data_IF_188637982042
#
_entry.id   IF_188637982042
#
_cell.length_a   1.000
_cell.length_b   1.000
_cell.length_c   1.000
_cell.angle_alpha   90.00
_cell.angle_beta   90.00
_cell.angle_gamma   90.00
#
_symmetry.space_group_name_H-M   'P 1'
#
loop_
_entity.id
_entity.type
_entity.pdbx_description
1 polymer ?
#
# COMPACT_ATOMS: atom_id res chain seq x y z
N UNK A 1 -15.38 11.19 -6.86
CA UNK A 1 -14.79 10.70 -5.99
C UNK A 1 -14.35 12.26 -4.52
N UNK A 2 -14.86 11.68 -3.28
CA UNK A 2 -14.63 13.18 -2.92
C UNK A 2 -13.30 12.52 -1.72
N UNK A 3 -12.55 13.72 -1.15
CA UNK A 3 -11.17 13.50 -0.49
C UNK A 3 -11.60 12.62 0.59
N UNK A 4 -12.55 12.14 1.16
CA UNK A 4 -12.12 11.05 2.26
C UNK A 4 -12.34 9.87 1.58
N UNK A 5 -13.34 9.21 0.42
CA UNK A 5 -13.10 8.75 -0.05
C UNK A 5 -11.49 8.25 -0.65
N UNK A 6 -10.84 8.66 -0.92
CA UNK A 6 -9.92 8.98 -1.72
C UNK A 6 -8.79 8.54 -0.38
N UNK A 7 -8.77 9.39 0.83
CA UNK A 7 -8.17 9.15 2.08
C UNK A 7 -8.33 7.39 2.54
N UNK A 8 -9.63 6.72 2.32
CA UNK A 8 -9.48 5.42 2.97
C UNK A 8 -9.34 4.39 1.82
N UNK A 9 -9.38 4.70 0.54
CA UNK A 9 -8.60 4.56 -0.77
C UNK A 9 -7.12 3.93 -0.59
N UNK A 10 -6.31 5.34 -0.32
CA UNK A 10 -4.88 5.25 0.11
C UNK A 10 -4.54 4.56 1.34
N UNK A 11 -5.25 4.41 2.19
CA UNK A 11 -5.27 4.25 3.60
C UNK A 11 -5.28 2.86 3.45
N UNK A 12 -6.01 1.48 2.43
CA UNK A 12 -6.10 0.27 2.03
C UNK A 12 -4.97 0.16 1.07
N UNK A 13 -4.96 0.57 0.81
CA UNK A 13 -3.05 0.38 -0.46
C UNK A 13 -2.45 0.22 0.21
N UNK A 14 -1.79 1.43 1.36
CA UNK A 14 -0.69 1.35 2.40
C UNK A 14 -1.21 -0.28 3.53
N UNK A 15 -1.89 -0.41 3.49
CA UNK A 15 -2.05 -1.89 4.35
C UNK A 15 -1.94 -2.91 3.92
N UNK A 16 -1.95 -2.99 2.70
CA UNK A 16 -2.17 -4.10 1.57
C UNK A 16 -0.72 -4.42 1.70
N UNK A 17 0.46 -3.10 1.11
CA UNK A 17 1.50 -2.83 0.64
C UNK A 17 2.13 -3.80 1.69
N UNK A 18 2.26 -2.61 2.89
CA UNK A 18 2.96 -3.33 4.51
C UNK A 18 2.63 -5.14 4.68
N UNK A 19 0.87 -5.45 4.57
CA UNK A 19 1.16 -6.64 4.87
C UNK A 19 1.60 -7.41 4.01
N UNK A 20 1.62 -7.58 2.89
CA UNK A 20 2.28 -8.12 1.59
C UNK A 20 4.04 -8.53 1.82
N UNK A 21 4.80 -7.36 2.25
CA UNK A 21 6.13 -7.35 2.24
C UNK A 21 6.50 -7.83 4.08
N UNK A 22 5.34 -7.44 5.05
CA UNK A 22 6.09 -8.42 6.36
C UNK A 22 5.52 -9.90 5.77
N UNK A 23 4.45 -10.09 5.03
CA UNK A 23 4.34 -12.05 4.62
C UNK A 23 5.75 -12.21 3.80
N UNK A 24 5.34 -11.87 2.90
CA UNK A 24 7.08 -11.93 1.51
C UNK A 24 8.20 -11.85 2.62
N UNK A 25 8.75 -11.33 3.64
CA UNK A 25 9.75 -11.27 4.68
C UNK A 25 10.02 -12.47 5.24
N UNK A 26 9.23 -12.88 5.71
CA UNK A 26 8.25 -13.86 6.43
C UNK A 26 8.57 -15.14 5.45
N UNK A 27 8.64 -15.64 4.68
CA UNK A 27 8.30 -16.64 3.61
C UNK A 27 10.10 -16.17 3.26
N UNK A 28 10.61 -15.32 3.43
CA UNK A 28 12.10 -15.12 2.76
C UNK A 28 13.03 -15.52 3.56
N UNK A 29 12.52 -16.12 5.20
CA UNK A 29 12.79 -16.71 6.34
C UNK A 29 13.48 -15.60 7.18
N UNK A 30 13.10 -13.89 7.17
CA UNK A 30 13.71 -12.94 8.23
C UNK A 30 12.97 -12.87 9.31
N UNK A 31 13.55 -12.62 10.25
CA UNK A 31 13.25 -12.46 11.47
C UNK A 31 12.21 -11.60 11.70
N UNK A 32 11.70 -11.49 12.98
CA UNK A 32 10.17 -10.26 13.64
C UNK A 32 10.60 -9.17 13.08
N UNK A 33 12.15 -8.76 13.34
CA UNK A 33 12.50 -7.40 13.04
C UNK A 33 13.04 -7.16 11.80
N UNK A 34 13.32 -7.86 10.70
CA UNK A 34 13.46 -8.11 9.54
C UNK A 34 12.16 -7.33 8.96
N UNK A 35 11.15 -8.52 9.73
CA UNK A 35 9.75 -8.37 8.71
C UNK A 35 9.06 -7.02 9.02
N UNK A 36 8.88 -6.56 10.22
CA UNK A 36 8.94 -5.07 10.38
C UNK A 36 9.69 -4.04 9.68
N UNK A 37 10.87 -4.41 9.32
CA UNK A 37 11.76 -3.18 8.26
C UNK A 37 10.71 -3.34 6.94
N UNK A 38 10.15 -4.25 6.63
CA UNK A 38 10.19 -4.65 5.65
C UNK A 38 9.04 -3.65 4.96
N UNK A 39 8.02 -4.16 6.45
CA UNK A 39 6.76 -3.58 5.93
C UNK A 39 6.48 -1.84 6.30
N UNK A 40 7.89 -1.55 6.75
CA UNK A 40 7.77 0.19 7.08
C UNK A 40 8.60 0.71 5.94
N UNK A 41 9.49 -0.07 5.18
CA UNK A 41 10.27 0.15 3.82
C UNK A 41 9.00 0.11 2.80
N UNK A 42 8.07 -1.10 2.83
CA UNK A 42 7.01 -1.06 1.94
C UNK A 42 6.47 0.21 1.55
N UNK A 43 5.90 0.92 2.87
CA UNK A 43 5.25 2.15 3.43
C UNK A 43 6.32 3.65 2.71
N UNK A 44 7.42 3.77 2.95
CA UNK A 44 8.37 4.51 2.60
C UNK A 44 7.97 4.75 1.07
N UNK A 45 8.16 3.55 0.65
CA UNK A 45 8.72 3.50 -1.07
C UNK A 45 7.35 4.04 -1.96
N UNK A 46 6.20 4.11 -1.58
CA UNK A 46 4.99 3.66 -1.97
C UNK A 46 5.05 5.47 -2.53
N UNK A 47 4.76 5.91 -3.78
CA UNK A 47 4.45 6.62 -4.30
C UNK A 47 3.15 6.65 -4.36
N UNK A 48 3.00 8.16 -3.63
CA UNK A 48 1.33 8.37 -3.02
C UNK A 48 0.53 9.02 -4.39
N UNK A 49 1.54 10.00 -5.37
CA UNK A 49 1.02 10.80 -6.36
C UNK A 49 0.10 9.80 -7.14
N UNK A 50 1.20 9.10 -8.15
CA UNK A 50 0.81 7.69 -8.53
C UNK A 50 -0.16 6.94 -8.14
N UNK A 51 -0.07 6.52 -6.55
CA UNK A 51 -1.05 5.50 -6.34
C UNK A 51 -2.67 6.46 -6.36
N UNK A 52 -2.24 7.91 -6.31
CA UNK A 52 -4.03 8.64 -6.14
C UNK A 52 -4.34 8.76 -7.38
N UNK A 53 -3.51 8.60 -8.57
CA UNK A 53 -4.20 8.98 -10.37
C UNK A 53 -4.50 7.55 -10.41
N UNK A 54 -4.17 6.53 -10.15
CA UNK A 54 -4.64 5.30 -10.27
C UNK A 54 -6.02 5.29 -9.54
N UNK A 55 -6.08 5.61 -8.19
CA UNK A 55 -7.66 5.27 -7.77
C UNK A 55 -8.31 5.80 -8.57
N UNK A 56 -7.69 7.13 -8.54
CA UNK A 56 -9.31 8.26 -9.81
C UNK A 56 -9.45 7.63 -10.79
N UNK A 57 -8.57 6.82 -11.69
CA UNK A 57 -8.40 6.34 -12.83
C UNK A 57 -9.74 5.44 -13.28
N UNK A 58 -9.56 4.30 -11.73
CA UNK A 58 -10.15 3.22 -11.50
C UNK A 58 -11.77 3.71 -11.46
N UNK A 59 -11.65 4.81 -10.62
CA UNK A 59 -13.21 5.27 -10.00
C UNK A 59 -13.98 6.04 -11.19
N UNK A 60 -13.30 6.77 -12.32
CA UNK A 60 -13.42 7.39 -13.74
C UNK A 60 -13.80 6.31 -14.45
N UNK A 61 -13.64 5.14 -14.57
CA UNK A 61 -13.73 4.06 -15.87
C UNK A 61 -15.48 4.02 -15.59
N UNK A 62 -15.95 3.95 -16.85
CA UNK A 62 -17.15 3.48 -17.00
C UNK A 62 -17.66 1.87 -17.23
N UNK A 63 -18.71 1.66 -16.39
CA UNK A 63 -19.30 0.97 -15.78
C UNK A 63 -18.62 -0.99 -15.99
#
# INVERSE_FOLDING_TARGET
MDSDQIAEAVRAACERAAISAYEDAGIRGLCEAGRWEAAVGALQSIDLRKLIQEIELANTRPG
#
